data_IF_179218339073
#
_entry.id   IF_179218339073
#
_cell.length_a   1.000
_cell.length_b   1.000
_cell.length_c   1.000
_cell.angle_alpha   90.00
_cell.angle_beta   90.00
_cell.angle_gamma   90.00
#
_symmetry.space_group_name_H-M   'P 1'
#
loop_
_entity.id
_entity.type
_entity.pdbx_description
1 polymer ?
#
# COMPACT_ATOMS: atom_id res chain seq x y z
N UNK A 1 -35.82 -28.71 51.31
CA UNK A 1 -34.57 -28.39 51.79
C UNK A 1 -32.98 -28.25 50.52
N UNK A 2 -32.92 -27.02 50.27
CA UNK A 2 -32.97 -26.38 48.96
C UNK A 2 -31.82 -26.37 48.10
N UNK A 3 -32.02 -26.50 46.76
CA UNK A 3 -31.30 -25.94 45.87
C UNK A 3 -30.17 -26.16 45.41
N UNK A 4 -29.83 -26.70 44.42
CA UNK A 4 -28.54 -27.10 43.38
C UNK A 4 -28.55 -25.64 42.62
N UNK A 5 -27.98 -24.58 43.01
CA UNK A 5 -27.65 -23.39 42.16
C UNK A 5 -27.27 -23.69 41.10
N UNK A 6 -27.83 -24.14 39.67
CA UNK A 6 -27.20 -24.21 38.67
C UNK A 6 -26.70 -22.61 38.87
N UNK A 7 -25.17 -22.55 38.44
CA UNK A 7 -24.44 -22.04 38.31
C UNK A 7 -24.35 -21.26 37.12
N UNK A 8 -25.02 -20.83 36.65
CA UNK A 8 -25.23 -19.85 35.06
C UNK A 8 -23.93 -19.34 34.72
N UNK A 9 -23.26 -20.28 34.21
CA UNK A 9 -22.03 -19.99 33.50
C UNK A 9 -21.90 -18.30 32.77
N UNK A 10 -21.55 -17.66 33.25
CA UNK A 10 -22.05 -15.85 31.94
C UNK A 10 -21.13 -16.86 30.63
N UNK A 11 -22.04 -17.41 30.11
CA UNK A 11 -22.05 -17.13 28.39
C UNK A 11 -21.35 -16.51 27.70
N UNK A 12 -20.46 -15.22 27.99
CA UNK A 12 -20.13 -14.33 27.37
C UNK A 12 -21.06 -14.41 25.73
N UNK A 13 -21.16 -13.36 25.32
CA UNK A 13 -22.29 -13.29 23.79
C UNK A 13 -21.96 -14.31 22.46
N UNK A 14 -22.49 -15.45 22.62
CA UNK A 14 -21.81 -16.13 21.07
C UNK A 14 -21.37 -14.92 20.18
N UNK A 15 -22.27 -14.26 19.87
CA UNK A 15 -21.72 -12.75 19.15
C UNK A 15 -20.32 -11.97 19.12
N UNK A 16 -20.24 -11.62 20.87
CA UNK A 16 -19.06 -11.39 20.99
C UNK A 16 -18.13 -12.42 20.66
N UNK A 17 -18.03 -13.51 20.66
CA UNK A 17 -17.07 -14.68 20.57
C UNK A 17 -16.49 -14.68 19.34
N UNK A 18 -18.06 -14.72 18.09
CA UNK A 18 -17.93 -14.68 17.03
C UNK A 18 -17.03 -13.31 16.26
N UNK A 19 -17.42 -12.39 16.85
CA UNK A 19 -16.91 -10.90 16.71
C UNK A 19 -14.80 -10.86 17.05
N UNK A 20 -14.62 -11.74 18.05
CA UNK A 20 -13.15 -12.20 18.78
C UNK A 20 -12.43 -13.02 17.95
N UNK A 21 -13.01 -14.26 17.19
CA UNK A 21 -12.44 -14.94 16.59
C UNK A 21 -12.30 -14.18 15.19
N UNK A 22 -13.15 -13.50 15.02
CA UNK A 22 -12.77 -12.76 13.09
C UNK A 22 -11.70 -11.59 13.56
N UNK A 23 -11.72 -10.88 14.57
CA UNK A 23 -10.67 -10.00 14.95
C UNK A 23 -9.41 -10.83 15.31
N UNK A 24 -9.45 -11.99 15.83
CA UNK A 24 -8.30 -12.68 15.84
C UNK A 24 -7.58 -13.85 14.68
N UNK A 25 -8.70 -13.81 13.65
CA UNK A 25 -8.47 -14.39 12.25
C UNK A 25 -7.73 -13.09 11.57
N UNK A 26 -8.39 -12.01 11.81
CA UNK A 26 -7.75 -10.69 10.45
C UNK A 26 -6.31 -10.57 11.58
N UNK A 27 -6.10 -10.52 12.74
CA UNK A 27 -4.92 -10.14 13.62
C UNK A 27 -3.61 -11.16 13.10
N UNK A 28 -4.67 -12.47 12.56
CA UNK A 28 -3.52 -13.39 12.03
C UNK A 28 -2.80 -13.73 10.33
N UNK A 29 -3.63 -12.51 9.54
CA UNK A 29 -3.55 -12.17 8.29
C UNK A 29 -2.07 -11.37 8.14
N UNK A 30 -1.51 -11.90 7.15
CA UNK A 30 -0.47 -10.92 6.38
C UNK A 30 -1.05 -10.12 5.94
N UNK A 31 -0.77 -8.71 6.36
CA UNK A 31 -1.55 -7.55 5.54
C UNK A 31 0.00 -6.70 4.63
N UNK A 32 1.24 -7.47 4.61
CA UNK A 32 3.18 -7.29 3.80
C UNK A 32 3.03 -6.63 5.01
N UNK A 33 4.18 -5.74 4.80
CA UNK A 33 5.39 -5.04 5.33
C UNK A 33 5.04 -3.59 5.50
N UNK A 34 5.67 -3.01 7.14
CA UNK A 34 5.21 -1.29 6.86
C UNK A 34 6.90 -1.22 7.08
N UNK A 35 7.42 0.00 6.17
CA UNK A 35 8.23 0.49 6.10
C UNK A 35 8.49 1.91 7.02
N UNK A 36 9.01 1.80 8.20
CA UNK A 36 9.09 3.21 9.22
C UNK A 36 10.37 3.68 8.79
N UNK A 37 10.57 5.10 8.44
CA UNK A 37 12.22 5.78 8.48
C UNK A 37 12.02 6.87 9.14
N UNK A 38 12.77 6.86 9.91
CA UNK A 38 12.83 7.71 11.58
C UNK A 38 14.37 8.31 11.04
N UNK A 39 14.28 9.84 10.29
CA UNK A 39 15.24 10.20 10.67
C UNK A 39 16.27 11.15 11.47
N UNK A 40 17.14 11.54 11.56
CA UNK A 40 17.88 12.61 12.03
C UNK A 40 17.11 13.79 12.75
N UNK A 41 17.32 14.36 14.23
CA UNK A 41 16.64 15.18 14.54
C UNK A 41 17.24 16.40 14.02
N UNK A 42 16.14 17.06 13.55
CA UNK A 42 16.77 18.88 13.20
C UNK A 42 16.50 20.01 13.90
N UNK A 43 17.54 20.20 14.42
CA UNK A 43 17.49 21.41 15.64
C UNK A 43 17.12 22.75 14.72
N UNK A 44 15.66 23.34 14.98
CA UNK A 44 15.33 24.50 14.05
C UNK A 44 16.34 25.66 14.70
N UNK A 45 16.75 25.69 16.11
CA UNK A 45 17.91 26.76 16.69
C UNK A 45 19.29 26.79 16.20
N UNK A 46 19.57 25.34 15.77
CA UNK A 46 20.57 25.28 14.95
C UNK A 46 20.88 25.84 13.32
N UNK A 47 19.79 25.65 12.89
CA UNK A 47 19.45 25.68 11.44
C UNK A 47 18.82 27.25 11.40
N UNK A 48 18.10 27.72 11.64
CA UNK A 48 18.20 29.47 11.98
C UNK A 48 19.16 30.43 12.45
N UNK A 49 20.22 29.96 13.34
CA UNK A 49 20.27 30.79 13.56
C UNK A 49 21.84 31.35 13.31
N UNK A 50 22.11 31.20 12.12
CA UNK A 50 22.98 31.86 11.24
C UNK A 50 22.21 32.38 10.25
N UNK A 51 20.58 32.45 10.06
CA UNK A 51 19.92 32.66 9.50
C UNK A 51 18.68 33.97 9.46
N UNK A 52 18.80 33.83 11.05
CA UNK A 52 17.90 34.68 11.89
C UNK A 52 18.72 35.73 12.89
N UNK A 53 18.34 36.64 12.72
CA UNK A 53 19.03 37.68 13.93
C UNK A 53 17.79 38.05 14.98
N UNK A 54 18.09 37.03 15.64
CA UNK A 54 16.54 36.78 16.87
C UNK A 54 16.88 37.95 17.91
N UNK A 55 18.19 38.57 17.78
CA UNK A 55 18.45 39.95 18.24
C UNK A 55 17.27 41.37 18.09
N UNK A 56 17.61 41.57 16.71
CA UNK A 56 16.60 42.52 16.72
C UNK A 56 15.02 42.43 16.96
N UNK A 57 14.83 41.72 16.85
CA UNK A 57 13.18 41.34 17.20
C UNK A 57 12.82 41.14 18.60
N UNK A 58 14.36 41.34 19.63
CA UNK A 58 13.92 41.03 20.93
C UNK A 58 13.50 42.18 21.81
N UNK A 59 13.44 43.47 20.95
CA UNK A 59 13.49 44.66 21.80
C UNK A 59 11.31 45.21 21.57
N UNK A 60 10.86 44.36 20.74
CA UNK A 60 9.17 44.38 20.40
C UNK A 60 8.68 42.71 21.07
N UNK A 61 7.14 43.14 21.82
CA UNK A 61 6.71 42.08 22.14
C UNK A 61 6.25 41.18 21.21
N UNK A 62 6.82 39.61 21.08
CA UNK A 62 6.58 38.65 19.84
C UNK A 62 4.98 39.08 18.65
N UNK A 63 3.97 39.34 19.93
CA UNK A 63 2.61 39.21 18.97
C UNK A 63 2.66 40.70 18.38
N UNK A 64 3.62 42.06 18.23
CA UNK A 64 3.69 43.05 17.38
C UNK A 64 4.87 42.55 16.70
N UNK A 65 6.04 41.88 16.60
CA UNK A 65 6.72 41.34 15.83
C UNK A 65 6.32 41.23 14.75
N UNK A 66 6.76 42.54 13.23
CA UNK A 66 6.31 41.63 12.57
C UNK A 66 7.26 40.58 11.44
N UNK A 67 6.95 39.69 10.74
CA UNK A 67 8.26 38.71 10.09
C UNK A 67 8.93 39.48 8.84
N UNK A 68 9.97 39.78 9.33
CA UNK A 68 11.35 39.92 8.34
C UNK A 68 11.07 39.01 7.07
N UNK A 69 11.11 39.72 6.04
CA UNK A 69 11.82 39.09 4.71
C UNK A 69 12.40 37.84 4.72
N UNK A 70 13.92 38.11 5.59
CA UNK A 70 14.82 37.48 5.67
C UNK A 70 14.61 36.00 6.57
N UNK A 71 13.93 36.00 7.85
CA UNK A 71 12.74 35.29 7.97
C UNK A 71 12.11 34.16 7.51
N UNK A 72 11.49 34.95 7.06
CA UNK A 72 10.34 34.51 5.91
C UNK A 72 11.12 33.19 4.88
N UNK A 73 12.01 33.71 4.39
CA UNK A 73 13.57 33.01 3.43
C UNK A 73 13.96 31.75 4.36
N UNK A 74 13.92 31.84 5.40
CA UNK A 74 14.76 30.78 6.31
C UNK A 74 13.83 29.98 7.05
N UNK A 75 12.56 30.17 6.88
CA UNK A 75 11.56 29.64 7.07
C UNK A 75 10.91 28.68 6.13
N UNK A 76 11.06 29.17 4.80
CA UNK A 76 10.72 28.77 3.62
C UNK A 76 12.58 27.43 3.23
N UNK A 77 13.62 27.54 3.37
CA UNK A 77 14.80 26.73 3.24
C UNK A 77 14.30 25.83 4.25
N UNK A 78 14.18 26.07 5.45
CA UNK A 78 13.78 25.31 6.66
C UNK A 78 12.81 24.15 5.95
N UNK A 79 11.49 24.75 5.47
CA UNK A 79 10.46 23.64 4.69
C UNK A 79 11.23 22.82 3.88
N UNK A 80 11.95 23.05 3.08
CA UNK A 80 12.56 22.60 1.92
C UNK A 80 13.76 21.58 2.76
N UNK A 81 14.06 21.66 3.55
CA UNK A 81 15.09 21.05 4.07
C UNK A 81 14.81 20.18 5.11
N UNK A 82 13.97 19.87 5.83
CA UNK A 82 12.67 18.67 5.99
C UNK A 82 12.28 18.01 5.01
N UNK A 83 11.61 18.94 4.24
CA UNK A 83 11.27 18.21 3.09
C UNK A 83 12.18 17.17 1.71
N UNK A 84 13.07 17.41 1.99
CA UNK A 84 14.08 16.71 1.50
C UNK A 84 14.63 15.63 2.59
N UNK A 85 14.49 15.55 3.70
CA UNK A 85 14.85 14.77 5.00
C UNK A 85 14.19 13.41 4.66
N UNK A 86 12.87 13.76 4.60
CA UNK A 86 11.20 12.83 4.35
C UNK A 86 11.67 12.04 2.79
N UNK A 87 11.92 12.78 1.89
CA UNK A 87 12.28 12.10 0.69
C UNK A 87 13.59 11.74 0.94
N UNK A 88 14.79 11.52 1.32
CA UNK A 88 15.79 11.09 1.53
C UNK A 88 15.48 9.33 2.47
N UNK A 89 14.33 9.83 3.06
CA UNK A 89 13.82 8.37 3.99
C UNK A 89 12.53 7.98 3.28
N UNK A 90 12.26 7.87 2.03
CA UNK A 90 11.05 7.62 1.36
C UNK A 90 11.90 6.35 1.16
N UNK A 91 10.53 5.14 1.17
CA UNK A 91 11.10 3.61 0.58
C UNK A 91 9.79 3.55 -0.08
N UNK A 92 9.76 2.97 -1.55
CA UNK A 92 8.85 2.57 -2.52
C UNK A 92 8.40 0.95 -1.98
N UNK A 93 7.06 0.88 -2.11
CA UNK A 93 7.09 -0.81 -1.49
C UNK A 93 7.20 -1.72 -2.68
N UNK A 94 7.26 -2.78 -2.74
CA UNK A 94 7.64 -3.35 -3.96
C UNK A 94 6.12 -4.05 -4.92
N UNK A 95 5.12 -4.01 -4.20
CA UNK A 95 3.84 -4.37 -4.22
C UNK A 95 3.21 -2.92 -5.29
N UNK A 96 3.85 -1.63 -4.60
CA UNK A 96 3.48 -0.49 -5.86
C UNK A 96 3.78 -0.73 -7.14
N UNK A 97 5.29 -1.34 -7.26
CA UNK A 97 6.01 -1.70 -8.68
C UNK A 97 4.90 -2.96 -9.55
N UNK A 98 4.86 -3.78 -8.67
CA UNK A 98 3.94 -4.66 -9.53
C UNK A 98 2.45 -3.91 -9.52
N UNK A 99 2.10 -3.14 -8.72
CA UNK A 99 1.05 -2.92 -9.39
C UNK A 99 1.00 -1.58 -10.98
N UNK A 100 2.14 -0.85 -10.59
CA UNK A 100 1.90 -0.40 -11.62
C UNK A 100 2.39 -1.13 -13.00
N UNK A 101 2.64 -2.40 -13.22
CA UNK A 101 3.30 -3.38 -14.21
C UNK A 101 1.76 -4.02 -14.49
N UNK A 102 0.67 -4.52 -13.38
CA UNK A 102 -0.51 -4.78 -13.34
C UNK A 102 -1.53 -3.50 -14.15
N UNK A 103 -1.15 -2.54 -14.20
CA UNK A 103 -1.82 -1.16 -14.38
C UNK A 103 -1.48 -1.17 -16.12
N UNK A 104 -0.25 -0.97 -16.41
CA UNK A 104 0.32 -1.45 -17.84
C UNK A 104 -0.43 -2.64 -18.57
N UNK A 105 -0.50 -3.51 -18.23
CA UNK A 105 -1.19 -4.73 -18.58
C UNK A 105 -2.41 -4.61 -18.88
N UNK A 106 -3.21 -4.14 -17.95
CA UNK A 106 -4.48 -3.92 -18.43
C UNK A 106 -4.73 -2.77 -18.93
N UNK A 107 -4.29 -2.03 -19.26
CA UNK A 107 -4.14 -0.96 -20.19
C UNK A 107 -3.97 -1.44 -22.05
N UNK A 108 -3.21 -2.47 -21.96
CA UNK A 108 -2.82 -3.18 -23.00
C UNK A 108 -4.46 -3.99 -23.24
N UNK A 109 -5.17 -4.60 -22.09
CA UNK A 109 -6.35 -5.29 -22.53
C UNK A 109 -5.82 -6.84 -22.10
N UNK A 110 -5.01 -6.89 -21.27
CA UNK A 110 -4.36 -8.25 -20.78
C UNK A 110 -4.49 -8.46 -19.32
N UNK A 111 -5.32 -9.20 -18.89
CA UNK A 111 -5.91 -9.30 -17.63
C UNK A 111 -4.54 -10.97 -17.00
N UNK A 112 -4.27 -11.46 -17.77
CA UNK A 112 -2.62 -12.56 -17.56
C UNK A 112 -1.04 -11.86 -18.07
N UNK A 113 -0.42 -11.68 -16.99
CA UNK A 113 1.39 -11.86 -17.55
C UNK A 113 1.64 -12.70 -16.42
N UNK A 114 2.92 -13.14 -17.36
CA UNK A 114 3.95 -14.03 -16.55
C UNK A 114 4.65 -13.71 -16.16
N UNK A 115 4.96 -14.93 -14.94
CA UNK A 115 5.74 -14.53 -14.10
C UNK A 115 6.97 -14.28 -14.09
N UNK A 116 7.76 -15.08 -14.60
CA UNK A 116 8.87 -14.65 -15.53
C UNK A 116 9.28 -12.80 -15.86
N UNK A 117 8.42 -12.79 -16.67
CA UNK A 117 8.34 -11.54 -17.09
C UNK A 117 8.00 -10.42 -16.39
N UNK A 118 7.30 -11.03 -15.36
CA UNK A 118 6.71 -9.57 -14.59
C UNK A 118 7.90 -9.54 -13.23
N UNK A 119 8.59 -10.29 -12.79
CA UNK A 119 9.87 -10.56 -12.38
C UNK A 119 10.87 -9.82 -12.86
N UNK A 120 11.40 -10.09 -14.30
CA UNK A 120 11.84 -9.09 -14.84
C UNK A 120 11.73 -7.60 -15.12
N UNK A 121 10.57 -7.04 -15.13
CA UNK A 121 10.18 -5.82 -15.04
C UNK A 121 10.24 -5.06 -14.19
N UNK A 122 9.95 -5.89 -13.08
CA UNK A 122 9.91 -5.14 -11.48
C UNK A 122 11.35 -5.36 -10.75
N UNK A 123 12.20 -6.01 -11.64
CA UNK A 123 13.47 -5.80 -11.22
C UNK A 123 14.30 -4.50 -12.01
N UNK A 124 14.00 -4.50 -13.17
CA UNK A 124 13.92 -3.23 -14.32
C UNK A 124 14.03 -2.12 -13.41
N UNK A 125 11.98 -1.84 -12.91
CA UNK A 125 12.04 -0.56 -12.45
C UNK A 125 12.39 -1.11 -10.66
N UNK A 126 13.26 -1.68 -9.85
CA UNK A 126 13.75 -1.34 -9.05
C UNK A 126 15.21 -0.69 -9.65
N UNK A 127 15.82 -1.41 -10.39
CA UNK A 127 16.95 -0.63 -10.83
C UNK A 127 16.94 0.77 -11.32
N UNK A 128 15.85 0.90 -11.79
CA UNK A 128 15.66 2.37 -12.38
C UNK A 128 15.16 3.36 -10.90
N UNK A 129 14.66 3.12 -10.26
CA UNK A 129 14.42 3.98 -8.86
C UNK A 129 15.71 3.67 -7.89
N UNK A 130 16.70 2.83 -7.90
CA UNK A 130 17.84 3.13 -7.11
C UNK A 130 18.98 4.29 -7.78
N UNK A 131 19.09 4.07 -9.46
CA UNK A 131 19.86 5.05 -9.79
C UNK A 131 19.30 6.27 -10.05
N UNK A 132 18.03 6.78 -9.65
CA UNK A 132 17.78 8.17 -9.23
C UNK A 132 17.94 8.22 -7.80
N UNK A 133 18.24 7.16 -6.68
CA UNK A 133 18.43 7.54 -5.61
C UNK A 133 17.38 7.05 -4.64
N UNK A 134 16.27 6.31 -5.16
CA UNK A 134 15.47 6.06 -4.61
C UNK A 134 15.67 4.63 -3.77
N UNK A 135 15.09 4.04 -2.91
CA UNK A 135 14.62 2.83 -1.91
C UNK A 135 13.49 2.39 -2.43
N UNK A 136 13.90 0.88 -2.37
CA UNK A 136 12.66 -0.09 -2.36
C UNK A 136 13.06 -1.18 -1.41
N UNK A 137 11.90 -1.24 -0.50
CA UNK A 137 11.39 -2.44 0.20
C UNK A 137 11.54 -3.43 -0.77
N UNK A 138 12.75 -4.15 -0.80
CA UNK A 138 13.11 -5.33 -1.45
C UNK A 138 13.88 -6.69 -0.08
N UNK A 139 12.96 -7.61 0.37
CA UNK A 139 14.06 -8.74 1.18
C UNK A 139 14.38 -10.02 0.30
N UNK A 140 15.42 -9.95 0.58
CA UNK A 140 15.86 -11.61 0.06
C UNK A 140 16.03 -11.43 -1.82
N UNK A 141 15.60 -12.87 -2.31
CA UNK A 141 15.48 -12.82 -3.88
C UNK A 141 14.45 -12.47 -4.05
N UNK A 142 14.51 -11.25 -5.52
CA UNK A 142 13.51 -10.71 -6.00
C UNK A 142 12.25 -11.37 -6.67
N UNK A 143 12.36 -13.23 -6.81
CA UNK A 143 11.43 -13.85 -6.72
C UNK A 143 10.59 -14.09 -5.78
N UNK A 144 11.50 -14.82 -4.67
CA UNK A 144 10.58 -14.98 -3.74
C UNK A 144 9.78 -14.11 -3.14
N UNK A 145 10.60 -12.45 -3.16
CA UNK A 145 9.91 -11.19 -2.95
C UNK A 145 7.92 -10.88 -3.51
N UNK A 146 8.97 -11.25 -5.28
CA UNK A 146 7.41 -11.26 -5.89
C UNK A 146 6.48 -12.19 -5.42
N UNK A 147 6.64 -13.57 -5.32
CA UNK A 147 5.71 -14.53 -4.72
C UNK A 147 5.22 -14.14 -3.31
N UNK A 148 5.83 -14.09 -2.38
CA UNK A 148 5.35 -13.22 -1.01
C UNK A 148 4.28 -11.81 -1.04
N UNK A 149 4.65 -11.12 -2.25
CA UNK A 149 3.49 -9.62 -2.24
C UNK A 149 2.64 -10.62 -3.27
N UNK A 150 2.32 -11.52 -4.31
CA UNK A 150 1.33 -11.92 -4.87
C UNK A 150 0.54 -12.20 -3.56
N UNK A 151 1.14 -13.50 -2.62
CA UNK A 151 0.33 -14.32 -1.39
C UNK A 151 -0.36 -13.20 -0.66
N UNK A 152 0.27 -12.78 -0.27
CA UNK A 152 -0.13 -11.60 0.36
C UNK A 152 -1.61 -10.71 0.12
N UNK A 153 -1.18 -10.27 -1.53
CA UNK A 153 -2.47 -9.44 -2.25
C UNK A 153 -2.94 -10.22 -3.25
N UNK A 154 -3.63 -11.18 -2.86
CA UNK A 154 -4.01 -12.91 -3.39
C UNK A 154 -5.85 -12.56 -3.87
N UNK A 155 -6.19 -11.56 -2.79
CA UNK A 155 -7.40 -10.50 -3.25
C UNK A 155 -7.57 -9.97 -4.54
N UNK A 156 -6.37 -9.36 -5.18
CA UNK A 156 -6.26 -8.30 -6.51
C UNK A 156 -5.51 -9.45 -7.67
N UNK A 157 -4.86 -10.20 -7.02
CA UNK A 157 -4.23 -10.63 -8.44
C UNK A 157 -3.92 -12.57 -7.70
N UNK A 158 -4.04 -13.70 -8.38
CA UNK A 158 -3.89 -14.53 -8.10
C UNK A 158 -2.78 -15.43 -8.98
N UNK A 159 -2.00 -16.32 -8.54
CA UNK A 159 -0.58 -16.83 -9.22
C UNK A 159 -1.62 -18.17 -9.94
N UNK A 160 -1.37 -18.49 -11.16
CA UNK A 160 -2.28 -19.55 -12.31
C UNK A 160 -1.36 -20.71 -12.21
N UNK A 161 -2.26 -22.18 -12.30
CA UNK A 161 -1.08 -23.71 -12.78
C UNK A 161 -0.35 -22.79 -13.74
N UNK A 162 -0.58 -22.38 -15.02
CA UNK A 162 0.06 -21.50 -16.35
C UNK A 162 1.40 -20.99 -15.92
N UNK A 163 1.85 -21.23 -14.84
CA UNK A 163 3.29 -19.45 -14.20
C UNK A 163 2.67 -18.41 -14.87
N UNK A 164 1.51 -18.69 -14.82
CA UNK A 164 0.61 -16.97 -14.86
C UNK A 164 0.22 -16.07 -13.72
N UNK A 165 0.10 -14.74 -13.48
CA UNK A 165 -0.06 -14.21 -12.69
C UNK A 165 -1.33 -13.65 -13.45
N UNK A 166 -2.69 -13.67 -13.00
CA UNK A 166 -4.09 -13.46 -13.02
C UNK A 166 -4.30 -12.30 -12.15
N UNK A 167 -4.98 -11.05 -12.81
CA UNK A 167 -5.61 -9.64 -12.44
C UNK A 167 -7.35 -10.26 -12.16
N UNK A 168 -7.42 -9.99 -11.14
CA UNK A 168 -8.92 -10.39 -10.77
C UNK A 168 -9.56 -9.10 -10.82
N UNK A 169 -11.16 -9.19 -11.42
CA UNK A 169 -12.35 -8.48 -11.20
C UNK A 169 -12.74 -8.22 -10.50
N UNK A 170 -12.58 -7.07 -9.48
CA UNK A 170 -13.14 -6.65 -8.22
C UNK A 170 -14.83 -6.03 -8.32
N UNK A 171 -15.03 -5.97 -9.58
CA UNK A 171 -16.48 -5.34 -9.56
C UNK A 171 -17.37 -6.39 -10.77
N UNK A 172 -18.01 -7.27 -9.90
CA UNK A 172 -19.27 -7.76 -10.46
C UNK A 172 -20.39 -7.55 -9.40
N UNK A 173 -21.37 -7.14 -9.92
CA UNK A 173 -22.46 -6.65 -9.47
C UNK A 173 -23.26 -8.09 -8.72
N UNK A 174 -23.32 -8.13 -7.48
CA UNK A 174 -23.94 -8.93 -6.66
C UNK A 174 -23.68 -11.00 -6.82
N UNK A 175 -22.74 -11.58 -6.07
CA UNK A 175 -23.27 -12.53 -5.33
C UNK A 175 -22.27 -12.66 -4.49
N UNK A 176 -22.52 -13.55 -3.31
CA UNK A 176 -21.71 -13.91 -2.33
C UNK A 176 -20.23 -14.52 -2.44
N UNK A 177 -19.09 -13.94 -1.33
CA UNK A 177 -17.75 -13.53 -1.65
C UNK A 177 -17.72 -15.46 -1.61
N UNK A 178 -17.16 -16.01 -2.63
CA UNK A 178 -16.72 -17.02 -3.01
C UNK A 178 -15.00 -17.13 -2.60
N UNK A 179 -14.64 -17.32 -1.12
CA UNK A 179 -13.62 -17.96 -0.77
C UNK A 179 -13.44 -18.89 -1.75
N UNK A 180 -13.17 -19.61 -2.52
CA UNK A 180 -12.91 -20.69 -3.37
C UNK A 180 -11.55 -20.75 -4.10
N UNK A 181 -10.27 -20.03 -3.84
CA UNK A 181 -8.57 -21.02 -3.99
C UNK A 181 -8.64 -22.12 -3.83
N UNK A 182 -9.31 -23.20 -4.17
CA UNK A 182 -8.90 -25.04 -4.36
C UNK A 182 -9.42 -25.59 -5.27
N UNK A 183 -8.95 -26.22 -6.31
CA UNK A 183 -9.22 -27.23 -7.08
C UNK A 183 -9.33 -26.66 -8.78
N UNK A 184 -8.05 -26.93 -9.56
CA UNK A 184 -7.97 -27.30 -10.57
C UNK A 184 -9.08 -28.38 -10.97
N UNK A 185 -10.15 -27.45 -11.81
CA UNK A 185 -10.96 -27.91 -13.39
C UNK A 185 -11.88 -27.27 -13.55
N UNK A 186 -12.42 -26.17 -12.60
CA UNK A 186 -13.66 -25.71 -13.35
C UNK A 186 -13.14 -24.38 -13.46
N UNK A 187 -11.97 -23.30 -14.00
CA UNK A 187 -12.00 -22.86 -14.69
C UNK A 187 -11.96 -22.58 -15.98
N UNK A 188 -12.06 -23.87 -16.85
CA UNK A 188 -12.56 -23.95 -18.29
C UNK A 188 -13.53 -23.29 -18.55
N UNK A 189 -14.77 -23.12 -17.87
CA UNK A 189 -15.90 -23.47 -18.10
C UNK A 189 -16.71 -21.93 -17.88
N UNK A 190 -15.81 -21.14 -17.21
CA UNK A 190 -16.47 -19.69 -17.50
C UNK A 190 -15.51 -18.22 -18.21
N UNK A 191 -14.50 -19.28 -18.97
CA UNK A 191 -13.94 -18.52 -19.81
C UNK A 191 -14.43 -19.03 -21.53
N UNK A 192 -15.41 -19.72 -22.08
CA UNK A 192 -15.80 -19.93 -23.19
C UNK A 192 -17.14 -19.10 -23.00
N UNK A 193 -18.09 -18.88 -22.04
CA UNK A 193 -19.51 -18.06 -21.82
C UNK A 193 -18.95 -16.59 -22.08
N UNK A 194 -17.69 -16.22 -22.27
CA UNK A 194 -17.67 -14.69 -22.82
C UNK A 194 -17.52 -14.47 -23.78
N UNK A 195 -18.41 -14.84 -25.12
CA UNK A 195 -18.54 -15.08 -26.32
C UNK A 195 -19.94 -14.58 -26.69
N UNK A 196 -20.59 -13.28 -25.85
CA UNK A 196 -22.06 -13.27 -26.26
C UNK A 196 -22.01 -11.59 -25.83
N UNK A 197 -21.48 -10.84 -26.61
CA UNK A 197 -22.67 -9.34 -27.04
C UNK A 197 -22.23 -8.17 -25.50
N UNK A 198 -21.68 -7.48 -25.57
CA UNK A 198 -21.81 -6.04 -25.29
C UNK A 198 -20.87 -5.04 -25.98
N UNK A 199 -21.24 -4.50 -27.38
CA UNK A 199 -20.82 -3.79 -27.76
C UNK A 199 -20.53 -2.41 -27.05
N UNK A 200 -19.89 -1.45 -26.96
CA UNK A 200 -19.27 -0.33 -26.27
C UNK A 200 -19.16 0.51 -28.02
N UNK A 201 -20.07 1.51 -27.89
CA UNK A 201 -20.13 2.76 -28.84
C UNK A 201 -18.92 3.50 -28.17
N UNK A 202 -18.37 4.42 -28.28
CA UNK A 202 -17.89 5.57 -27.89
C UNK A 202 -18.35 6.83 -27.77
N UNK A 203 -18.95 7.34 -26.77
CA UNK A 203 -19.81 8.90 -26.74
C UNK A 203 -19.17 9.96 -26.63
N UNK A 204 -19.10 10.57 -28.35
CA UNK A 204 -18.84 11.57 -28.44
C UNK A 204 -19.51 12.93 -27.82
N UNK A 205 -19.30 13.90 -28.02
CA UNK A 205 -19.75 15.08 -27.35
C UNK A 205 -20.44 15.57 -26.19
N UNK A 206 -20.07 16.74 -25.69
CA UNK A 206 -20.19 17.98 -25.49
C UNK A 206 -18.85 19.02 -25.82
#
# INVERSE_FOLDING_TARGET
MPNSSKVSGWHMPLQLYKGLLKATSILKESFGNICISIGDPISVRRFLGPRVERHLSASIPSYLAPLEKNEFIACDALGHHVLRKIQEGAVVSLWSLMCLQFMRALWKGQWMVSFAKLVEDVMWLVNMIEKIGGKVAVEGNMEEAVMKSIHVHNQVVCLGDDSGVHIQQIHQPSAQSLHTCKNSKICHELCSKSKAGLIWKPITSL
#
